data_IF_735778653917
#
_entry.id   IF_735778653917
#
_cell.length_a   1.000
_cell.length_b   1.000
_cell.length_c   1.000
_cell.angle_alpha   90.00
_cell.angle_beta   90.00
_cell.angle_gamma   90.00
#
_symmetry.space_group_name_H-M   'P 1'
#
loop_
_entity.id
_entity.type
_entity.pdbx_description
1 polymer ?
#
# COMPACT_ATOMS: atom_id res chain seq x y z
N UNK A 1 1.28 -58.66 -24.80
CA UNK A 1 0.08 -59.18 -23.86
C UNK A 1 1.00 -59.01 -22.77
N UNK A 2 0.80 -58.41 -21.33
CA UNK A 2 1.58 -59.05 -20.17
C UNK A 2 0.81 -60.36 -19.52
N UNK A 3 1.37 -61.08 -18.89
CA UNK A 3 0.54 -62.73 -18.42
C UNK A 3 -0.44 -62.47 -17.15
N UNK A 4 -0.23 -60.86 -16.54
CA UNK A 4 -1.34 -60.53 -15.31
C UNK A 4 -2.57 -60.31 -16.06
N UNK A 5 -2.03 -59.39 -16.99
CA UNK A 5 -3.73 -59.23 -17.94
C UNK A 5 -4.47 -60.51 -18.46
N UNK A 6 -3.96 -61.18 -18.98
CA UNK A 6 -4.12 -62.89 -19.26
C UNK A 6 -4.90 -63.24 -17.73
N UNK A 7 -4.55 -63.31 -16.92
CA UNK A 7 -4.79 -63.72 -15.48
C UNK A 7 -5.96 -63.71 -14.92
N UNK A 8 -6.37 -61.81 -14.93
CA UNK A 8 -7.35 -60.90 -14.65
C UNK A 8 -8.75 -61.72 -15.68
N UNK A 9 -7.95 -61.57 -16.51
CA UNK A 9 -9.39 -62.05 -18.11
C UNK A 9 -9.84 -63.72 -17.45
N UNK A 10 -8.80 -64.28 -17.38
CA UNK A 10 -9.56 -65.53 -16.82
C UNK A 10 -10.43 -65.21 -15.89
N UNK A 11 -9.80 -65.00 -14.60
CA UNK A 11 -10.54 -64.95 -13.57
C UNK A 11 -11.61 -63.97 -13.87
N UNK A 12 -11.72 -63.38 -14.49
CA UNK A 12 -13.27 -62.56 -14.69
C UNK A 12 -14.41 -63.56 -15.87
N UNK A 13 -13.62 -63.87 -16.77
CA UNK A 13 -14.16 -64.77 -17.69
C UNK A 13 -14.91 -66.08 -16.16
N UNK A 14 -13.87 -66.70 -15.66
CA UNK A 14 -14.72 -68.29 -14.79
C UNK A 14 -15.71 -67.13 -13.57
N UNK A 15 -15.00 -66.01 -13.50
CA UNK A 15 -16.52 -65.17 -12.27
C UNK A 15 -18.08 -64.81 -13.27
N UNK A 16 -17.42 -64.43 -14.18
CA UNK A 16 -18.91 -64.68 -15.05
C UNK A 16 -19.07 -65.91 -15.59
N UNK A 17 -18.79 -66.89 -15.82
CA UNK A 17 -19.46 -68.39 -16.08
C UNK A 17 -19.83 -68.43 -15.02
N UNK A 18 -19.62 -68.45 -13.82
CA UNK A 18 -19.85 -68.74 -12.27
C UNK A 18 -21.69 -68.05 -12.49
N UNK A 19 -21.99 -66.89 -12.64
CA UNK A 19 -22.29 -65.69 -12.31
C UNK A 19 -23.82 -66.29 -13.08
N UNK A 20 -23.23 -66.67 -14.55
CA UNK A 20 -24.22 -67.09 -15.56
C UNK A 20 -25.15 -68.36 -15.41
N UNK A 21 -24.49 -68.86 -14.72
CA UNK A 21 -24.65 -70.29 -14.16
C UNK A 21 -25.91 -69.86 -13.12
N UNK A 22 -25.29 -69.44 -12.11
CA UNK A 22 -26.43 -68.70 -11.16
C UNK A 22 -27.48 -68.15 -11.52
N UNK A 23 -27.72 -67.00 -12.24
CA UNK A 23 -28.50 -66.76 -12.86
C UNK A 23 -29.58 -67.57 -13.69
N UNK A 24 -28.56 -68.82 -14.11
CA UNK A 24 -29.74 -69.68 -15.51
C UNK A 24 -30.32 -70.55 -14.26
N UNK A 25 -29.88 -70.80 -13.06
CA UNK A 25 -30.66 -72.12 -12.37
C UNK A 25 -31.88 -71.04 -11.58
N UNK A 26 -31.33 -69.68 -11.05
CA UNK A 26 -32.74 -68.98 -10.89
C UNK A 26 -33.61 -68.45 -11.55
N UNK A 27 -33.20 -68.44 -12.92
CA UNK A 27 -34.46 -68.13 -13.95
C UNK A 27 -35.65 -69.60 -14.02
N UNK A 28 -34.28 -70.52 -14.41
CA UNK A 28 -35.34 -71.86 -14.17
C UNK A 28 -36.59 -72.48 -13.04
N UNK A 29 -35.86 -72.11 -11.72
CA UNK A 29 -36.20 -72.49 -10.45
C UNK A 29 -37.76 -71.47 -10.82
N UNK A 30 -37.69 -69.90 -11.14
CA UNK A 30 -38.61 -69.44 -10.89
C UNK A 30 -40.00 -69.59 -11.68
N UNK A 31 -39.40 -70.14 -13.52
CA UNK A 31 -40.11 -70.64 -14.17
C UNK A 31 -41.19 -71.64 -13.40
N UNK A 32 -40.32 -72.49 -13.28
CA UNK A 32 -41.13 -74.13 -12.27
C UNK A 32 -42.04 -73.40 -11.40
N UNK A 33 -41.28 -72.52 -10.43
CA UNK A 33 -42.81 -72.02 -9.23
C UNK A 33 -43.69 -70.87 -10.10
N UNK A 34 -43.56 -70.25 -11.27
CA UNK A 34 -44.62 -69.91 -11.99
C UNK A 34 -45.76 -70.95 -12.23
N UNK A 35 -45.29 -72.12 -13.00
CA UNK A 35 -46.30 -73.30 -13.21
C UNK A 35 -46.69 -73.81 -12.13
N UNK A 36 -45.93 -73.92 -10.93
CA UNK A 36 -46.71 -74.59 -9.79
C UNK A 36 -47.97 -73.86 -9.46
N UNK A 37 -47.57 -72.48 -8.92
CA UNK A 37 -48.40 -71.35 -8.69
C UNK A 37 -49.74 -71.29 -9.76
N UNK A 38 -49.46 -71.29 -11.25
CA UNK A 38 -50.36 -71.64 -11.77
C UNK A 38 -51.29 -73.01 -11.69
N UNK A 39 -50.87 -73.96 -11.59
CA UNK A 39 -51.44 -74.93 -11.11
C UNK A 39 -52.19 -74.92 -9.85
N UNK A 40 -51.98 -74.73 -8.87
CA UNK A 40 -52.65 -74.58 -7.67
C UNK A 40 -53.48 -73.08 -7.66
N UNK A 41 -53.63 -72.23 -8.53
CA UNK A 41 -54.86 -71.43 -8.42
C UNK A 41 -55.69 -72.00 -9.41
N UNK A 42 -55.12 -73.16 -10.25
CA UNK A 42 -56.65 -73.41 -11.45
C UNK A 42 -56.80 -74.40 -10.29
N UNK A 43 -56.38 -75.14 -9.80
CA UNK A 43 -57.26 -75.87 -8.06
C UNK A 43 -57.93 -75.46 -7.29
N UNK A 44 -57.57 -74.04 -6.71
CA UNK A 44 -57.92 -73.33 -6.25
C UNK A 44 -59.61 -73.09 -6.76
N UNK A 45 -59.31 -72.48 -7.74
CA UNK A 45 -60.66 -71.73 -8.86
C UNK A 45 -61.58 -72.97 -8.80
N UNK A 46 -60.96 -74.07 -9.06
CA UNK A 46 -61.84 -75.56 -9.34
C UNK A 46 -62.81 -75.93 -8.10
N UNK A 47 -61.92 -75.80 -6.85
CA UNK A 47 -62.09 -76.36 -5.72
C UNK A 47 -63.51 -75.43 -5.27
N UNK A 48 -63.35 -74.00 -5.79
CA UNK A 48 -64.68 -72.99 -4.64
C UNK A 48 -65.43 -73.24 -5.77
N UNK A 49 -65.78 -73.56 -7.17
CA UNK A 49 -66.69 -73.65 -7.86
C UNK A 49 -67.58 -75.02 -7.73
N UNK A 50 -66.77 -76.17 -7.27
CA UNK A 50 -67.45 -77.68 -7.72
C UNK A 50 -68.11 -78.01 -6.31
N UNK A 51 -67.42 -77.61 -5.36
CA UNK A 51 -66.71 -78.26 -4.05
C UNK A 51 -67.72 -77.46 -2.82
N UNK A 52 -67.40 -75.97 -2.97
CA UNK A 52 -68.17 -74.94 -2.53
C UNK A 52 -68.92 -74.38 -2.86
N UNK A 53 -69.18 -74.27 -3.72
CA UNK A 53 -70.59 -73.82 -4.82
C UNK A 53 -70.92 -72.30 -4.91
N UNK A 54 -69.21 -71.69 -4.72
CA UNK A 54 -68.74 -70.06 -4.39
C UNK A 54 -68.79 -69.76 -5.66
N UNK A 55 -68.94 -69.21 -6.40
CA UNK A 55 -68.98 -68.42 -8.19
C UNK A 55 -68.55 -67.22 -8.04
N UNK A 56 -67.68 -66.81 -8.37
CA UNK A 56 -67.26 -65.19 -8.44
C UNK A 56 -68.49 -64.08 -8.81
N UNK A 57 -69.21 -65.08 -9.95
CA UNK A 57 -70.43 -64.54 -10.32
C UNK A 57 -71.34 -64.30 -9.34
N UNK A 58 -71.61 -64.92 -8.21
CA UNK A 58 -72.43 -64.68 -7.19
C UNK A 58 -72.18 -63.43 -6.12
N UNK A 59 -70.92 -62.75 -6.41
CA UNK A 59 -70.42 -62.04 -5.60
C UNK A 59 -71.21 -60.61 -6.34
N UNK A 60 -71.50 -59.32 -5.74
CA UNK A 60 -71.85 -58.28 -5.69
C UNK A 60 -70.80 -57.25 -6.67
N UNK A 61 -71.68 -56.69 -7.44
CA UNK A 61 -70.10 -55.73 -8.37
C UNK A 61 -69.35 -54.87 -7.16
N UNK A 62 -69.97 -54.90 -5.88
CA UNK A 62 -69.27 -54.01 -4.87
C UNK A 62 -68.25 -55.04 -4.05
N UNK A 63 -68.36 -56.11 -3.91
CA UNK A 63 -67.44 -57.54 -3.48
C UNK A 63 -66.59 -57.31 -4.26
N UNK A 64 -66.71 -57.56 -5.52
CA UNK A 64 -66.05 -58.11 -6.91
C UNK A 64 -64.56 -56.96 -6.71
N UNK A 65 -65.14 -55.08 -6.65
CA UNK A 65 -64.38 -54.52 -6.75
C UNK A 65 -63.44 -54.15 -5.56
N UNK A 66 -63.75 -54.38 -4.19
CA UNK A 66 -63.06 -54.30 -3.35
C UNK A 66 -61.94 -55.54 -3.15
N UNK A 67 -62.28 -56.67 -3.90
CA UNK A 67 -61.23 -58.01 -3.86
C UNK A 67 -60.38 -57.23 -4.83
N UNK A 68 -60.47 -57.09 -6.23
CA UNK A 68 -59.44 -56.31 -7.52
C UNK A 68 -58.76 -55.49 -6.79
N UNK A 69 -59.72 -54.19 -6.22
CA UNK A 69 -58.63 -53.34 -5.57
C UNK A 69 -57.58 -53.82 -4.26
N UNK A 70 -57.68 -54.82 -3.44
CA UNK A 70 -56.96 -55.33 -3.03
C UNK A 70 -55.63 -56.17 -3.69
N UNK A 71 -56.26 -56.77 -4.90
CA UNK A 71 -55.57 -57.48 -5.39
C UNK A 71 -54.41 -56.30 -6.27
N UNK A 72 -54.64 -54.97 -6.96
CA UNK A 72 -54.08 -54.13 -7.50
C UNK A 72 -53.26 -53.75 -6.26
N UNK A 73 -53.69 -53.20 -5.12
CA UNK A 73 -52.55 -52.67 -4.00
C UNK A 73 -51.46 -53.80 -3.53
N UNK A 74 -51.58 -55.33 -3.47
CA UNK A 74 -50.75 -55.73 -3.51
C UNK A 74 -49.65 -55.99 -4.48
N UNK A 75 -50.09 -55.83 -5.91
CA UNK A 75 -49.53 -55.87 -6.68
C UNK A 75 -48.38 -54.67 -6.60
N UNK A 76 -49.23 -53.46 -6.56
CA UNK A 76 -48.20 -51.98 -6.37
C UNK A 76 -47.48 -51.47 -5.38
N UNK A 77 -47.86 -52.65 -4.04
CA UNK A 77 -46.68 -52.79 -2.84
C UNK A 77 -45.68 -54.06 -3.50
N UNK A 78 -46.04 -54.88 -4.21
CA UNK A 78 -45.34 -55.96 -4.67
C UNK A 78 -45.09 -56.98 -3.53
N UNK A 79 -46.31 -57.25 -3.03
CA UNK A 79 -46.62 -58.18 -1.67
C UNK A 79 -46.95 -59.40 -2.08
N UNK A 80 -46.23 -60.28 -1.56
CA UNK A 80 -46.65 -62.30 -1.65
C UNK A 80 -48.32 -62.35 -1.57
N UNK A 81 -48.93 -61.18 -0.64
CA UNK A 81 -50.53 -62.01 -0.26
C UNK A 81 -50.99 -60.87 0.18
N UNK A 82 -52.54 -60.54 0.29
CA UNK A 82 -53.80 -59.90 0.93
C UNK A 82 -53.48 -59.65 2.01
N UNK A 83 -52.27 -60.71 2.53
CA UNK A 83 -52.81 -60.67 4.22
C UNK A 83 -52.32 -59.16 5.01
N UNK A 84 -52.75 -58.77 5.89
CA UNK A 84 -52.47 -57.76 6.77
C UNK A 84 -51.47 -57.28 7.20
N UNK A 85 -50.38 -58.59 7.48
CA UNK A 85 -49.14 -58.96 7.62
C UNK A 85 -48.14 -58.93 6.80
N UNK A 86 -48.36 -59.27 5.44
CA UNK A 86 -47.73 -58.33 4.12
C UNK A 86 -47.80 -56.88 3.83
N UNK A 87 -48.98 -56.33 4.10
CA UNK A 87 -49.29 -54.75 3.41
C UNK A 87 -48.47 -54.05 4.40
N UNK A 88 -48.93 -54.19 6.21
CA UNK A 88 -48.31 -53.01 6.89
C UNK A 88 -46.73 -53.14 6.54
N UNK A 89 -46.16 -53.63 6.56
CA UNK A 89 -44.17 -54.07 6.66
C UNK A 89 -44.37 -52.95 5.62
N UNK A 90 -45.20 -53.47 4.40
CA UNK A 90 -44.24 -52.22 2.45
C UNK A 90 -45.37 -51.01 3.22
N UNK A 91 -46.56 -50.83 3.45
CA UNK A 91 -47.37 -49.59 3.47
C UNK A 91 -45.77 -48.82 4.60
N UNK A 92 -45.28 -49.35 5.63
CA UNK A 92 -44.64 -48.56 6.58
C UNK A 92 -43.05 -48.49 5.78
N UNK A 93 -42.95 -49.39 5.14
CA UNK A 93 -41.21 -49.06 4.55
C UNK A 93 -41.63 -47.80 3.46
N UNK A 94 -42.78 -48.20 2.60
CA UNK A 94 -43.06 -46.92 1.31
C UNK A 94 -42.90 -45.20 2.38
N UNK A 95 -44.03 -45.50 3.86
CA UNK A 95 -44.02 -44.46 4.50
C UNK A 95 -42.68 -43.81 4.94
N UNK A 96 -41.50 -44.55 5.12
CA UNK A 96 -40.58 -44.45 5.45
C UNK A 96 -39.94 -43.67 4.98
N UNK A 97 -39.97 -44.27 3.89
CA UNK A 97 -38.77 -43.59 2.30
C UNK A 97 -39.49 -42.45 1.92
N UNK A 98 -41.01 -42.10 1.77
CA UNK A 98 -41.38 -40.76 1.47
C UNK A 98 -40.80 -39.75 2.98
N UNK A 99 -40.96 -39.81 3.58
CA UNK A 99 -40.49 -39.08 4.75
C UNK A 99 -38.99 -39.39 4.48
N UNK A 100 -38.07 -40.04 4.18
CA UNK A 100 -36.40 -39.94 4.04
C UNK A 100 -36.56 -38.65 2.77
N UNK A 101 -37.29 -38.84 1.63
CA UNK A 101 -37.26 -38.54 0.43
C UNK A 101 -37.49 -36.52 0.93
N UNK A 102 -38.97 -36.40 1.28
CA UNK A 102 -39.11 -35.35 2.35
C UNK A 102 -38.27 -35.02 2.63
N UNK A 103 -37.54 -35.23 3.73
CA UNK A 103 -36.48 -34.22 4.53
C UNK A 103 -35.43 -34.01 3.92
N UNK A 104 -35.50 -34.92 2.79
CA UNK A 104 -33.55 -34.60 1.78
C UNK A 104 -34.14 -33.56 1.43
N UNK A 105 -35.72 -33.39 0.24
CA UNK A 105 -35.85 -32.10 -0.47
C UNK A 105 -35.59 -30.94 0.58
N UNK A 106 -36.34 -30.83 1.67
CA UNK A 106 -36.15 -30.23 2.48
C UNK A 106 -34.85 -29.46 2.41
N UNK A 107 -33.78 -30.27 2.78
CA UNK A 107 -32.58 -30.00 3.17
C UNK A 107 -31.86 -29.33 1.66
N UNK A 108 -32.17 -29.33 0.87
CA UNK A 108 -31.74 -29.19 -0.68
C UNK A 108 -32.41 -27.89 -0.89
N UNK A 109 -33.49 -27.61 -0.26
CA UNK A 109 -34.22 -26.55 -0.76
C UNK A 109 -33.86 -25.26 0.15
N UNK A 110 -33.07 -25.98 1.18
CA UNK A 110 -32.43 -24.35 2.16
C UNK A 110 -31.49 -24.36 1.51
N UNK A 111 -30.70 -25.64 1.06
CA UNK A 111 -28.98 -25.04 0.42
C UNK A 111 -29.25 -24.53 -0.90
N UNK A 112 -30.48 -24.58 -1.75
CA UNK A 112 -30.26 -23.71 -3.11
C UNK A 112 -30.87 -22.44 -2.57
N UNK A 113 -31.58 -22.08 -1.82
CA UNK A 113 -31.75 -20.63 -1.19
C UNK A 113 -30.64 -19.80 -0.58
N UNK A 114 -29.95 -20.90 0.09
CA UNK A 114 -28.49 -20.68 0.54
C UNK A 114 -27.28 -20.25 -0.70
N UNK A 115 -27.39 -20.95 -1.55
CA UNK A 115 -26.72 -20.52 -2.68
C UNK A 115 -26.94 -19.51 -3.97
N UNK A 116 -27.91 -19.34 -4.01
CA UNK A 116 -29.01 -18.04 -3.96
C UNK A 116 -28.38 -16.66 -3.92
N UNK A 117 -28.54 -16.39 -2.67
CA UNK A 117 -28.35 -15.88 -1.78
C UNK A 117 -26.75 -15.48 -2.20
N UNK A 118 -25.86 -16.29 -1.61
CA UNK A 118 -24.24 -15.81 -1.76
C UNK A 118 -24.38 -15.65 -3.38
N UNK A 119 -24.77 -16.06 -4.32
CA UNK A 119 -24.55 -15.70 -6.18
C UNK A 119 -25.03 -14.44 -5.55
N UNK A 120 -26.41 -13.87 -5.56
CA UNK A 120 -26.82 -12.51 -5.67
C UNK A 120 -25.54 -11.88 -5.22
N UNK A 121 -25.38 -11.83 -3.95
CA UNK A 121 -24.08 -11.05 -3.25
C UNK A 121 -23.09 -11.02 -4.28
N UNK A 122 -22.41 -12.45 -4.82
CA UNK A 122 -21.60 -12.42 -5.27
C UNK A 122 -21.42 -11.11 -6.65
N UNK A 123 -22.88 -11.29 -7.16
CA UNK A 123 -23.07 -10.46 -8.59
C UNK A 123 -22.92 -8.91 -8.38
N UNK A 124 -24.05 -8.71 -7.03
CA UNK A 124 -24.07 -7.56 -7.03
C UNK A 124 -22.29 -6.86 -6.48
N UNK A 125 -20.83 -7.29 -5.86
CA UNK A 125 -19.97 -7.42 -5.64
C UNK A 125 -19.01 -7.19 -6.97
N UNK A 126 -19.50 -8.19 -8.04
CA UNK A 126 -18.10 -8.02 -9.14
C UNK A 126 -18.83 -6.58 -9.86
N UNK A 127 -20.29 -6.18 -10.16
CA UNK A 127 -20.70 -5.11 -10.63
C UNK A 127 -20.35 -3.92 -9.85
N UNK A 128 -20.36 -3.96 -8.71
CA UNK A 128 -19.44 -2.99 -7.84
C UNK A 128 -17.79 -2.72 -8.54
N UNK A 129 -16.96 -3.64 -8.60
CA UNK A 129 -15.59 -4.41 -8.94
C UNK A 129 -15.45 -3.41 -10.30
N UNK A 130 -16.57 -3.68 -11.34
CA UNK A 130 -16.48 -3.37 -12.49
C UNK A 130 -16.40 -1.98 -12.69
N UNK A 131 -17.38 -1.42 -11.45
CA UNK A 131 -17.49 0.03 -11.70
C UNK A 131 -16.39 1.27 -11.32
N UNK A 132 -15.51 0.20 -10.03
CA UNK A 132 -14.55 0.50 -9.70
C UNK A 132 -13.67 0.83 -10.18
N UNK A 133 -13.13 -0.50 -11.24
CA UNK A 133 -12.19 -0.61 -12.42
C UNK A 133 -11.90 0.55 -13.25
N UNK A 134 -13.39 0.59 -14.06
CA UNK A 134 -13.47 2.25 -14.78
C UNK A 134 -13.41 3.42 -14.19
N UNK A 135 -13.60 3.40 -12.82
CA UNK A 135 -13.18 4.64 -12.35
C UNK A 135 -11.56 4.93 -12.26
N UNK A 136 -11.02 3.93 -11.71
CA UNK A 136 -9.14 4.17 -11.15
C UNK A 136 -8.86 4.03 -12.86
N UNK A 137 -9.18 3.57 -13.89
CA UNK A 137 -9.09 4.13 -15.07
C UNK A 137 -8.73 5.03 -15.76
N UNK A 138 -9.91 5.86 -15.44
CA UNK A 138 -10.36 7.09 -15.70
C UNK A 138 -9.43 7.61 -15.00
N UNK A 139 -9.02 7.83 -14.08
CA UNK A 139 -8.15 8.35 -12.82
C UNK A 139 -7.01 8.22 -13.07
N UNK A 140 -6.04 7.47 -13.73
CA UNK A 140 -4.97 6.54 -14.17
C UNK A 140 -4.28 7.92 -15.13
N UNK A 141 -5.91 7.89 -16.45
CA UNK A 141 -5.76 8.64 -17.82
C UNK A 141 -5.11 9.92 -17.21
N UNK A 142 -6.05 11.07 -16.28
CA UNK A 142 -5.71 12.12 -15.68
C UNK A 142 -4.35 12.21 -14.79
N UNK A 143 -4.12 11.65 -14.00
CA UNK A 143 -2.95 11.07 -13.10
C UNK A 143 -1.51 11.51 -13.99
N UNK A 144 -1.65 10.61 -15.58
CA UNK A 144 -0.45 10.12 -16.74
C UNK A 144 -0.38 11.49 -17.45
N UNK A 145 -1.31 12.16 -17.69
CA UNK A 145 -1.87 13.57 -18.29
C UNK A 145 -0.93 14.68 -17.61
N UNK A 146 -1.07 15.05 -16.34
CA UNK A 146 -0.65 14.99 -15.23
C UNK A 146 0.61 15.25 -14.94
N UNK A 147 1.19 14.31 -15.39
CA UNK A 147 2.67 13.63 -14.63
C UNK A 147 3.61 14.01 -15.94
N UNK A 148 2.84 13.86 -16.75
CA UNK A 148 3.23 13.86 -18.92
C UNK A 148 3.88 15.37 -18.92
N UNK A 149 2.65 16.46 -18.45
CA UNK A 149 3.06 18.36 -18.37
C UNK A 149 4.00 18.41 -17.57
N UNK A 150 4.63 17.63 -16.01
CA UNK A 150 5.37 17.91 -14.93
C UNK A 150 6.52 17.39 -15.71
N UNK A 151 6.59 16.30 -16.37
CA UNK A 151 7.83 15.76 -17.12
C UNK A 151 8.21 17.39 -18.29
N UNK A 152 6.85 17.69 -19.66
CA UNK A 152 7.59 18.44 -20.69
C UNK A 152 8.26 20.15 -19.58
N UNK A 153 7.28 20.53 -18.57
CA UNK A 153 8.00 21.42 -18.04
C UNK A 153 9.36 21.37 -17.29
N UNK A 154 9.79 20.20 -16.65
CA UNK A 154 10.52 20.03 -16.32
C UNK A 154 12.10 19.93 -17.31
N UNK A 155 11.77 19.01 -18.52
CA UNK A 155 12.58 19.45 -19.48
C UNK A 155 12.72 20.53 -20.15
N UNK A 156 11.87 21.78 -20.32
CA UNK A 156 11.59 22.90 -20.61
C UNK A 156 13.02 23.95 -19.69
N UNK A 157 12.71 23.73 -18.24
CA UNK A 157 13.02 24.45 -17.10
C UNK A 157 15.01 23.85 -17.24
N UNK A 158 15.42 22.44 -17.73
CA UNK A 158 16.53 22.10 -17.62
C UNK A 158 17.17 22.84 -18.64
N UNK A 159 16.47 22.45 -20.03
CA UNK A 159 16.86 23.71 -21.41
C UNK A 159 17.41 25.18 -20.91
N UNK A 160 16.26 25.48 -20.43
CA UNK A 160 16.52 26.72 -20.10
C UNK A 160 17.90 26.86 -19.23
N UNK A 161 17.66 26.31 -17.76
CA UNK A 161 19.11 26.10 -17.11
C UNK A 161 20.42 26.75 -17.98
N UNK A 162 20.72 25.03 -18.99
CA UNK A 162 21.54 25.08 -19.87
C UNK A 162 21.92 26.77 -20.58
N UNK A 163 20.80 27.03 -21.13
CA UNK A 163 20.89 28.77 -22.00
C UNK A 163 21.49 29.23 -20.91
N UNK A 164 21.25 29.62 -19.75
CA UNK A 164 21.66 30.80 -18.77
C UNK A 164 23.16 30.06 -18.77
N UNK A 165 23.06 28.93 -18.22
CA UNK A 165 25.05 28.61 -18.16
C UNK A 165 25.46 28.76 -19.16
N UNK A 166 25.20 28.93 -20.04
CA UNK A 166 25.54 29.51 -21.47
C UNK A 166 26.02 30.74 -21.52
N UNK A 167 24.80 31.47 -21.21
CA UNK A 167 25.27 33.24 -21.43
C UNK A 167 26.19 33.41 -20.40
N UNK A 168 26.10 32.99 -19.06
CA UNK A 168 27.00 33.76 -17.82
C UNK A 168 28.51 33.06 -17.97
N UNK A 169 28.86 31.69 -18.89
CA UNK A 169 30.14 31.61 -19.41
C UNK A 169 30.52 32.52 -20.02
N UNK A 170 30.10 33.03 -21.57
CA UNK A 170 29.93 34.11 -22.23
C UNK A 170 30.43 35.12 -21.80
N UNK A 171 29.60 35.77 -21.16
CA UNK A 171 29.67 37.22 -20.28
C UNK A 171 30.74 36.87 -19.68
N UNK A 172 30.96 35.91 -18.61
CA UNK A 172 32.49 35.77 -17.56
C UNK A 172 33.53 35.69 -19.13
N UNK A 173 33.53 35.16 -19.84
CA UNK A 173 34.35 35.27 -21.05
C UNK A 173 35.23 36.40 -21.24
N UNK A 174 33.93 37.00 -21.87
CA UNK A 174 34.19 38.98 -22.28
C UNK A 174 34.85 39.49 -20.76
N UNK A 175 34.07 39.36 -19.68
CA UNK A 175 34.52 40.29 -18.55
C UNK A 175 36.27 39.50 -18.69
N UNK A 176 36.40 38.78 -18.89
CA UNK A 176 37.95 38.56 -18.80
C UNK A 176 38.53 38.77 -19.82
N UNK A 177 38.21 38.91 -20.97
CA UNK A 177 38.49 39.55 -22.73
C UNK A 177 38.71 41.05 -22.43
N UNK A 178 37.73 42.05 -21.83
CA UNK A 178 38.00 43.75 -21.87
C UNK A 178 38.77 43.41 -20.32
N UNK A 179 39.89 42.88 -19.81
CA UNK A 179 40.72 43.00 -18.82
C UNK A 179 40.48 42.95 -17.16
N UNK A 180 39.38 42.93 -17.05
CA UNK A 180 38.29 42.62 -15.69
C UNK A 180 39.54 41.88 -14.95
N UNK A 181 40.57 41.84 -14.00
CA UNK A 181 40.44 41.13 -13.53
C UNK A 181 40.17 40.88 -11.56
N UNK A 182 40.64 39.47 -11.42
CA UNK A 182 39.79 39.59 -10.32
C UNK A 182 40.44 40.25 -9.15
N UNK A 183 41.25 40.97 -9.30
CA UNK A 183 42.52 42.14 -8.09
C UNK A 183 41.44 43.44 -8.40
N UNK A 184 40.38 43.96 -9.65
CA UNK A 184 39.87 44.77 -9.49
C UNK A 184 38.62 44.41 -9.04
N UNK A 185 37.87 43.05 -8.17
CA UNK A 185 36.66 43.07 -8.28
C UNK A 185 36.79 44.04 -6.04
N UNK A 186 34.86 44.34 -6.35
CA UNK A 186 34.58 44.94 -5.10
C UNK A 186 35.42 44.46 -3.86
N UNK A 187 35.11 43.44 -3.66
CA UNK A 187 36.35 42.60 -2.53
C UNK A 187 37.41 42.95 -2.24
N UNK A 188 38.52 42.76 -3.25
CA UNK A 188 39.47 42.96 -3.32
C UNK A 188 40.20 45.06 -3.32
N UNK A 189 39.30 45.50 -4.01
CA UNK A 189 39.24 47.07 -3.99
C UNK A 189 39.31 47.52 -2.38
N UNK A 190 38.30 46.91 -1.78
CA UNK A 190 37.88 47.43 -0.49
C UNK A 190 38.90 46.72 0.28
N UNK A 191 39.48 45.81 0.41
CA UNK A 191 40.69 45.44 1.02
C UNK A 191 42.09 46.08 1.01
N UNK A 192 42.20 46.17 -0.19
CA UNK A 192 43.53 47.33 -0.32
C UNK A 192 43.30 48.59 0.26
N UNK A 193 42.38 49.16 0.03
CA UNK A 193 41.71 50.58 0.48
C UNK A 193 41.72 50.54 2.03
N UNK A 194 41.60 49.53 3.11
CA UNK A 194 41.53 48.92 4.63
C UNK A 194 43.03 49.17 4.41
N UNK A 195 44.07 47.99 3.62
CA UNK A 195 45.51 48.41 4.27
C UNK A 195 46.02 49.37 3.81
N UNK A 196 45.33 50.06 2.78
CA UNK A 196 46.34 51.63 2.50
C UNK A 196 46.10 52.60 3.58
N UNK A 197 44.89 52.56 4.05
CA UNK A 197 44.32 53.48 5.69
C UNK A 197 44.94 53.04 6.81
N UNK A 198 45.20 51.69 7.14
CA UNK A 198 46.17 51.40 7.95
C UNK A 198 47.18 51.76 7.87
N UNK A 199 48.66 51.53 6.42
CA UNK A 199 49.66 52.02 6.59
C UNK A 199 49.47 53.41 6.42
N UNK A 200 48.64 54.29 6.10
CA UNK A 200 48.89 55.63 6.27
C UNK A 200 48.27 55.94 7.75
N UNK A 201 47.77 55.34 8.64
CA UNK A 201 47.71 55.28 9.97
C UNK A 201 48.90 55.42 10.22
N UNK A 202 49.65 54.80 10.20
CA UNK A 202 51.20 54.18 10.44
C UNK A 202 52.40 55.21 10.13
N UNK A 203 51.48 55.78 8.77
CA UNK A 203 52.89 56.74 8.35
C UNK A 203 52.47 58.14 8.88
N UNK A 204 51.44 58.41 9.11
CA UNK A 204 51.43 60.18 10.09
C UNK A 204 52.09 60.05 11.27
N UNK A 205 52.18 59.21 11.99
CA UNK A 205 53.13 58.81 13.50
C UNK A 205 54.44 59.31 13.18
N UNK A 206 55.27 58.03 12.32
CA UNK A 206 56.37 57.96 11.69
C UNK A 206 56.52 59.79 11.05
N UNK A 207 55.94 59.72 10.01
CA UNK A 207 56.12 61.61 9.69
C UNK A 207 56.64 62.78 10.89
N UNK A 208 55.07 62.54 11.78
CA UNK A 208 55.39 63.40 12.86
C UNK A 208 56.28 63.49 13.75
N UNK A 209 57.29 62.21 13.90
CA UNK A 209 58.84 61.83 14.51
C UNK A 209 59.59 62.28 13.61
N UNK A 210 59.59 62.26 12.05
CA UNK A 210 61.09 62.70 11.43
C UNK A 210 60.78 64.23 11.37
N UNK A 211 59.35 65.10 11.25
CA UNK A 211 59.26 66.55 11.60
C UNK A 211 60.01 66.97 13.13
N UNK A 212 59.55 66.04 14.20
CA UNK A 212 60.43 66.14 15.02
C UNK A 212 62.15 66.22 15.03
N UNK A 213 62.30 66.01 14.23
CA UNK A 213 64.12 65.53 13.92
C UNK A 213 64.44 66.33 12.88
N UNK A 214 63.75 67.11 12.30
CA UNK A 214 64.53 68.42 11.17
C UNK A 214 64.69 69.52 11.72
N UNK A 215 63.92 69.68 13.02
CA UNK A 215 64.69 71.19 13.65
C UNK A 215 66.08 70.74 14.91
N UNK A 216 66.63 69.29 14.38
CA UNK A 216 67.77 69.09 15.11
C UNK A 216 68.83 69.27 13.89
N UNK A 217 69.94 69.83 14.14
CA UNK A 217 71.14 70.13 13.23
C UNK A 217 71.64 68.90 13.02
N UNK A 218 71.67 68.22 12.12
CA UNK A 218 72.33 66.26 10.93
C UNK A 218 73.70 66.27 11.94
N UNK A 219 74.65 67.26 12.28
CA UNK A 219 75.11 66.65 13.28
C UNK A 219 75.04 66.62 14.59
N UNK A 220 75.59 65.08 15.39
CA UNK A 220 75.34 64.89 16.72
C UNK A 220 76.28 65.46 17.67
N UNK A 221 77.50 65.99 17.25
CA UNK A 221 77.90 66.69 18.26
C UNK A 221 77.99 68.60 18.28
N UNK A 222 76.59 69.06 17.21
CA UNK A 222 76.49 70.38 17.07
C UNK A 222 74.90 70.27 17.86
N UNK A 223 74.19 69.20 17.83
CA UNK A 223 73.02 68.70 18.36
C UNK A 223 73.36 68.84 19.82
N UNK A 224 74.24 68.31 20.53
CA UNK A 224 74.38 68.51 21.60
C UNK A 224 74.56 69.94 22.42
N UNK A 225 75.37 70.33 21.59
CA UNK A 225 75.67 72.02 21.89
C UNK A 225 74.84 72.85 21.72
N UNK A 226 73.78 72.75 21.19
CA UNK A 226 72.46 73.07 20.34
C UNK A 226 71.42 72.61 22.05
N UNK A 227 71.27 71.45 22.38
CA UNK A 227 70.47 71.14 23.28
C UNK A 227 71.24 71.68 24.75
N UNK A 228 72.42 71.84 24.58
CA UNK A 228 73.11 72.63 25.94
C UNK A 228 72.80 73.76 26.54
N UNK A 229 72.70 74.79 25.09
CA UNK A 229 72.40 75.81 24.87
C UNK A 229 71.52 76.79 24.92
N UNK A 230 70.26 75.58 24.67
CA UNK A 230 68.76 75.62 25.18
C UNK A 230 68.49 75.52 26.67
N UNK A 231 69.28 75.03 27.00
CA UNK A 231 69.01 74.44 28.45
C UNK A 231 69.12 75.35 29.45
N UNK A 232 70.64 75.89 29.21
CA UNK A 232 71.44 77.47 29.42
C UNK A 232 70.54 78.40 29.62
N UNK A 233 69.85 78.41 28.83
CA UNK A 233 68.76 80.24 28.07
C UNK A 233 67.29 79.17 28.95
N UNK A 234 67.06 77.94 28.80
CA UNK A 234 65.88 77.95 29.78
C UNK A 234 65.91 78.33 31.42
N UNK A 235 67.07 77.93 31.55
CA UNK A 235 67.86 78.00 33.33
C UNK A 235 67.93 79.30 33.77
N UNK A 236 68.59 80.39 32.83
CA UNK A 236 68.45 81.79 32.71
C UNK A 236 67.44 82.67 32.91
N UNK A 237 66.34 82.12 31.74
CA UNK A 237 64.68 82.49 31.86
C UNK A 237 64.29 82.02 32.69
N UNK A 238 64.10 80.38 34.18
CA UNK A 238 63.92 80.41 34.97
C UNK A 238 64.45 81.21 36.24
N UNK A 239 65.43 81.37 35.98
CA UNK A 239 66.35 82.29 37.43
C UNK A 239 65.83 83.65 37.07
N UNK A 240 65.92 84.23 35.86
CA UNK A 240 65.22 85.67 35.31
C UNK A 240 63.68 86.19 36.13
N UNK A 241 63.06 84.95 36.38
CA UNK A 241 61.89 84.57 36.35
C UNK A 241 61.49 84.66 37.72
N UNK A 242 62.52 83.53 38.33
CA UNK A 242 62.67 83.31 40.06
C UNK A 242 63.39 84.73 40.43
N UNK A 243 63.69 85.89 39.94
CA UNK A 243 64.60 87.29 40.48
C UNK A 243 63.21 88.13 40.50
N UNK A 244 62.64 88.47 39.32
CA UNK A 244 61.44 89.07 39.56
C UNK A 244 60.40 88.58 40.32
N UNK A 245 60.59 87.29 40.70
CA UNK A 245 59.32 86.84 41.75
C UNK A 245 59.94 87.23 43.24
N UNK A 246 61.05 87.37 43.01
CA UNK A 246 61.69 88.00 44.54
C UNK A 246 61.80 89.39 45.26
N UNK A 247 61.86 90.14 43.88
CA UNK A 247 61.88 91.69 43.65
C UNK A 247 60.41 92.40 43.91
N UNK A 248 59.36 91.37 43.34
CA UNK A 248 57.95 91.52 43.84
C UNK A 248 57.59 91.23 45.11
N UNK A 249 58.12 90.68 46.29
CA UNK A 249 58.02 90.46 47.55
C UNK A 249 58.69 91.35 48.53
N UNK A 250 59.05 92.19 48.51
CA UNK A 250 60.12 93.63 49.02
C UNK A 250 59.72 95.09 48.76
N UNK A 251 58.36 95.28 47.77
CA UNK A 251 58.22 96.69 47.85
C UNK A 251 56.91 96.93 47.15
N UNK A 252 55.84 96.48 47.82
CA UNK A 252 54.45 97.48 47.90
C UNK A 252 53.85 97.28 49.39
N UNK A 253 54.17 98.53 50.04
CA UNK A 253 53.22 99.56 51.40
C UNK A 253 52.32 100.32 50.69
N UNK A 254 50.91 100.45 50.88
CA UNK A 254 49.99 101.28 50.96
C UNK A 254 50.34 102.76 50.12
N UNK A 255 49.24 103.20 49.73
CA UNK A 255 48.11 103.65 49.76
C UNK A 255 47.15 104.45 48.06
N UNK A 256 45.59 104.56 48.26
CA UNK A 256 44.83 105.78 48.06
C UNK A 256 44.24 106.00 46.38
N UNK A 257 42.56 105.59 46.56
CA UNK A 257 41.78 106.57 46.07
C UNK A 257 42.03 107.04 44.72
N UNK A 258 41.00 106.69 44.07
CA UNK A 258 39.36 107.64 43.41
C UNK A 258 39.98 107.59 41.78
N UNK A 259 38.80 107.93 41.11
CA UNK A 259 37.85 107.86 41.04
C UNK A 259 37.47 107.62 39.40
N UNK A 260 35.35 107.05 39.11
CA UNK A 260 34.79 107.12 38.10
C UNK A 260 34.66 108.11 36.64
N UNK A 261 34.98 107.59 35.63
CA UNK A 261 33.98 107.51 34.78
C UNK A 261 33.76 106.06 34.11
#
# INVERSE_FOLDING_TARGET
MNAETVDILYRLAECNESRDRDINLLIEDMKQKAVEYESDGLFLKEFFMEDLNLSLSSLSKESMSYLNNLVDVALVLETKDTSLASFIPAINGLTSDLSKAQSKNKELELELSTLQRKLTSALVLEKRLQDDVVKTEKFLIEERKTADRRIQTMEFLMKKSEDIKGEIKSAKDQLSASGLDASLTHQSLVTLSEKLADVKNQSVPLQKKIESYLDLTPNPSLARVKIEEAKRELEALEAEFSTKLDMTALSVTLPTKRPFV
#
